data_IF_129975624129
#
_entry.id   IF_129975624129
#
_cell.length_a   1.000
_cell.length_b   1.000
_cell.length_c   1.000
_cell.angle_alpha   90.00
_cell.angle_beta   90.00
_cell.angle_gamma   90.00
#
_symmetry.space_group_name_H-M   'P 1'
#
loop_
_entity.id
_entity.type
_entity.pdbx_description
1 polymer ?
#
# COMPACT_ATOMS: atom_id res chain seq x y z
N UNK A 1 3.64 -28.17 -24.72
CA UNK A 1 4.19 -27.08 -24.29
C UNK A 1 4.23 -26.71 -23.20
N UNK A 2 3.15 -27.03 -21.67
CA UNK A 2 3.47 -27.17 -20.50
C UNK A 2 2.42 -28.44 -20.62
N UNK A 3 4.21 -29.37 -19.81
CA UNK A 3 3.54 -30.97 -19.25
C UNK A 3 2.35 -30.44 -17.69
N UNK A 4 1.17 -30.48 -17.87
CA UNK A 4 0.02 -30.36 -17.35
C UNK A 4 0.04 -30.89 -16.59
N UNK A 5 0.64 -32.56 -16.21
CA UNK A 5 0.35 -33.13 -15.50
C UNK A 5 1.63 -33.59 -14.35
N UNK A 6 2.79 -33.12 -14.41
CA UNK A 6 3.44 -33.02 -13.21
C UNK A 6 3.02 -32.13 -12.08
N UNK A 7 3.18 -32.63 -11.02
CA UNK A 7 2.89 -31.96 -9.86
C UNK A 7 4.08 -31.39 -9.24
N UNK A 8 4.06 -30.75 -8.28
CA UNK A 8 5.29 -29.94 -7.89
C UNK A 8 6.55 -30.87 -7.32
N UNK A 9 5.45 -31.91 -6.48
CA UNK A 9 6.41 -33.12 -5.78
C UNK A 9 7.25 -33.63 -6.94
N UNK A 10 7.13 -34.02 -7.67
CA UNK A 10 7.28 -35.27 -8.97
C UNK A 10 8.66 -34.04 -9.71
N UNK A 11 8.30 -32.62 -9.89
CA UNK A 11 9.23 -31.76 -10.35
C UNK A 11 10.33 -31.23 -9.30
N UNK A 12 9.96 -30.96 -8.26
CA UNK A 12 11.06 -30.58 -7.02
C UNK A 12 10.48 -30.89 -5.59
N UNK A 13 10.90 -31.82 -5.18
CA UNK A 13 10.23 -32.73 -4.23
C UNK A 13 10.75 -31.71 -2.63
N UNK A 14 12.09 -30.75 -2.75
CA UNK A 14 12.46 -30.20 -1.60
C UNK A 14 11.17 -28.96 -1.44
N UNK A 15 11.04 -28.33 -2.61
CA UNK A 15 10.51 -27.30 -2.21
C UNK A 15 8.77 -27.75 -1.68
N UNK A 16 7.76 -29.13 -2.23
CA UNK A 16 7.03 -29.37 -2.37
C UNK A 16 6.80 -29.75 -0.50
N UNK A 17 7.88 -30.20 -0.25
CA UNK A 17 8.15 -30.69 1.18
C UNK A 17 8.14 -29.47 2.58
N UNK A 18 9.18 -28.07 1.67
CA UNK A 18 8.86 -27.15 2.71
C UNK A 18 8.05 -26.50 2.53
N UNK A 19 6.77 -26.27 1.35
CA UNK A 19 5.40 -25.74 1.61
C UNK A 19 4.86 -26.57 2.34
N UNK A 20 4.67 -28.15 2.32
CA UNK A 20 3.89 -29.08 3.56
C UNK A 20 4.28 -28.63 4.99
N UNK A 21 5.44 -28.39 4.89
CA UNK A 21 5.98 -27.85 6.36
C UNK A 21 5.63 -26.46 6.73
N UNK A 22 5.68 -25.67 6.11
CA UNK A 22 4.72 -24.58 6.47
C UNK A 22 3.52 -24.15 6.53
N UNK A 23 2.52 -24.97 5.71
CA UNK A 23 1.30 -25.41 5.95
C UNK A 23 0.67 -26.13 7.48
N UNK A 24 1.86 -26.80 7.70
CA UNK A 24 1.42 -27.22 9.30
C UNK A 24 1.69 -26.47 10.21
N UNK A 25 3.16 -25.64 9.72
CA UNK A 25 3.40 -24.58 10.68
C UNK A 25 2.08 -23.37 11.14
N UNK A 26 1.55 -23.12 10.01
CA UNK A 26 0.65 -22.01 10.01
C UNK A 26 -0.69 -22.86 10.54
N UNK A 27 -1.37 -23.91 10.38
CA UNK A 27 -2.26 -24.46 11.31
C UNK A 27 -1.80 -25.13 12.87
N UNK A 28 -0.92 -25.02 13.35
CA UNK A 28 -0.18 -25.46 14.50
C UNK A 28 0.29 -24.46 15.18
N UNK A 29 0.39 -23.13 14.58
CA UNK A 29 1.41 -22.13 15.66
C UNK A 29 -0.06 -20.90 15.84
N UNK A 30 0.09 -20.38 16.67
CA UNK A 30 -0.81 -19.08 16.88
C UNK A 30 0.18 -17.73 16.32
N UNK A 31 -0.12 -17.02 15.12
CA UNK A 31 0.23 -16.05 14.82
C UNK A 31 0.08 -14.65 15.12
N UNK A 32 1.18 -13.97 15.94
CA UNK A 32 1.10 -12.42 16.27
C UNK A 32 1.43 -11.61 15.86
N UNK A 33 1.96 -11.67 14.43
CA UNK A 33 2.82 -11.11 13.41
C UNK A 33 1.28 -10.09 13.12
N UNK A 34 1.31 -8.90 13.28
CA UNK A 34 0.28 -7.84 12.96
C UNK A 34 -0.17 -7.71 11.37
N UNK A 35 1.22 -8.12 10.73
CA UNK A 35 1.17 -8.12 9.60
C UNK A 35 0.90 -9.18 8.41
N UNK A 36 0.54 -10.49 9.43
CA UNK A 36 0.18 -11.90 8.74
C UNK A 36 -1.53 -11.72 8.68
N UNK A 37 -1.44 -12.79 7.63
CA UNK A 37 -3.11 -12.53 7.80
C UNK A 37 -3.12 -14.26 6.51
N UNK A 38 -4.67 -15.23 6.52
CA UNK A 38 -4.36 -16.68 5.64
C UNK A 38 -5.27 -15.74 4.90
N UNK A 39 -4.82 -16.24 3.47
CA UNK A 39 -5.45 -15.89 2.24
C UNK A 39 -6.78 -17.04 2.04
N UNK A 40 -7.65 -16.54 0.87
CA UNK A 40 -8.27 -18.01 0.27
C UNK A 40 -7.84 -18.87 -0.11
N UNK A 41 -8.41 -19.71 -0.30
CA UNK A 41 -8.08 -20.58 -1.88
C UNK A 41 -7.95 -20.33 -2.77
N UNK A 42 -9.53 -19.75 -3.35
CA UNK A 42 -9.34 -18.78 -4.73
C UNK A 42 -8.34 -17.59 -4.77
N UNK A 43 -7.78 -16.93 -3.46
CA UNK A 43 -6.64 -16.14 -4.12
C UNK A 43 -5.52 -17.01 -4.39
N UNK A 44 -5.17 -18.31 -3.28
CA UNK A 44 -3.80 -18.99 -3.92
C UNK A 44 -4.11 -19.40 -5.35
N UNK A 45 -5.06 -20.07 -6.23
CA UNK A 45 -6.04 -20.85 -7.13
C UNK A 45 -5.37 -19.39 -8.34
N UNK A 46 -5.57 -18.21 -8.05
CA UNK A 46 -5.40 -17.12 -9.21
C UNK A 46 -4.00 -17.15 -9.14
N UNK A 47 -3.19 -16.80 -8.17
CA UNK A 47 -1.85 -16.70 -7.74
C UNK A 47 -1.09 -17.38 -8.39
N UNK A 48 -1.57 -18.71 -8.60
CA UNK A 48 -0.69 -20.25 -9.38
C UNK A 48 -1.44 -20.04 -10.73
N UNK A 49 -1.95 -19.17 -11.20
CA UNK A 49 -2.35 -19.29 -12.57
C UNK A 49 -1.59 -18.79 -13.81
N UNK A 50 -2.36 -18.90 -15.13
CA UNK A 50 -1.56 -18.37 -15.82
C UNK A 50 -1.80 -17.01 -16.11
N UNK A 51 -2.01 -16.27 -15.53
CA UNK A 51 -1.78 -15.09 -15.28
C UNK A 51 -0.67 -14.18 -14.96
N UNK A 52 0.45 -15.62 -14.45
CA UNK A 52 1.62 -14.75 -14.04
C UNK A 52 2.50 -15.24 -15.77
N UNK A 53 2.48 -15.43 -16.49
CA UNK A 53 2.67 -15.33 -17.76
C UNK A 53 2.33 -14.33 -18.40
N UNK A 54 1.50 -13.76 -18.28
CA UNK A 54 1.41 -12.34 -18.94
C UNK A 54 2.29 -10.98 -18.76
N UNK A 55 2.73 -10.55 -20.08
CA UNK A 55 3.94 -8.67 -19.23
C UNK A 55 2.66 -8.02 -20.52
N UNK A 56 2.46 -6.91 -19.27
CA UNK A 56 1.27 -6.18 -19.63
C UNK A 56 1.66 -4.59 -19.14
N UNK A 57 2.61 -3.92 -19.49
CA UNK A 57 2.94 -2.68 -19.37
C UNK A 57 1.96 -1.96 -20.08
N UNK A 58 1.92 -0.31 -19.44
CA UNK A 58 0.70 -0.10 -19.45
C UNK A 58 -0.50 0.20 -18.73
N UNK A 59 -1.94 0.66 -19.29
CA UNK A 59 -2.92 0.25 -18.45
C UNK A 59 -4.23 -0.27 -19.26
N UNK A 60 -5.50 -0.90 -18.79
CA UNK A 60 -6.13 -0.84 -19.41
C UNK A 60 -6.82 -0.34 -20.62
N UNK A 61 -6.57 -1.16 -21.91
CA UNK A 61 -7.24 -0.49 -23.41
C UNK A 61 -6.00 0.35 -24.07
N UNK A 62 -4.40 0.82 -22.86
CA UNK A 62 -3.11 1.39 -23.18
C UNK A 62 -2.06 0.55 -22.85
N UNK A 63 -2.12 -0.64 -23.78
CA UNK A 63 -1.16 -1.47 -23.38
C UNK A 63 -0.13 -1.08 -24.05
N UNK A 64 1.17 -1.74 -24.11
CA UNK A 64 2.34 -1.51 -25.19
C UNK A 64 2.54 -2.51 -25.59
N UNK A 65 1.89 -3.71 -25.16
CA UNK A 65 1.91 -5.18 -26.10
C UNK A 65 0.31 -5.82 -26.09
N UNK A 66 0.70 -6.59 -27.24
CA UNK A 66 -0.80 -7.21 -27.61
C UNK A 66 -0.96 -8.48 -26.64
N UNK A 67 -2.33 -8.98 -26.71
CA UNK A 67 -2.82 -10.18 -26.43
C UNK A 67 -3.23 -10.09 -24.48
N UNK A 68 -3.44 -8.60 -24.58
CA UNK A 68 -3.59 -8.05 -23.10
C UNK A 68 -5.45 -8.11 -22.79
N UNK A 69 -6.35 -8.34 -23.85
CA UNK A 69 -7.98 -8.50 -23.81
C UNK A 69 -8.04 -8.94 -22.40
N UNK A 70 -7.70 -10.47 -21.73
CA UNK A 70 -8.52 -10.43 -20.66
C UNK A 70 -7.92 -10.08 -19.47
N UNK A 71 -6.31 -9.44 -19.56
CA UNK A 71 -5.46 -9.06 -18.02
C UNK A 71 -6.35 -7.83 -17.96
N UNK A 72 -6.85 -6.82 -18.88
CA UNK A 72 -7.10 -5.89 -18.76
C UNK A 72 -8.40 -6.11 -18.59
N UNK A 73 -9.45 -7.15 -18.44
CA UNK A 73 -10.39 -7.70 -17.41
C UNK A 73 -10.27 -7.40 -16.23
N UNK A 74 -9.51 -8.36 -15.56
CA UNK A 74 -8.90 -8.29 -14.66
C UNK A 74 -8.63 -6.98 -13.69
N UNK A 75 -7.36 -6.40 -14.47
CA UNK A 75 -7.09 -4.90 -13.86
C UNK A 75 -8.45 -4.26 -13.65
N UNK A 76 -9.26 -4.23 -14.65
CA UNK A 76 -10.30 -3.05 -14.50
C UNK A 76 -11.72 -3.49 -13.58
N UNK A 77 -11.75 -5.48 -13.36
CA UNK A 77 -12.51 -5.53 -12.24
C UNK A 77 -11.87 -5.24 -10.94
N UNK A 78 -10.33 -5.08 -10.91
CA UNK A 78 -9.55 -4.66 -9.76
C UNK A 78 -9.74 -3.45 -8.95
N UNK A 79 -9.70 -2.58 -10.16
CA UNK A 79 -9.77 -1.36 -10.06
C UNK A 79 -11.70 -0.72 -9.40
N UNK A 80 -12.10 -1.45 -9.88
CA UNK A 80 -13.62 -0.66 -9.98
C UNK A 80 -13.95 -1.18 -8.48
N UNK A 81 -14.06 -2.41 -8.09
CA UNK A 81 -13.85 -3.11 -6.89
C UNK A 81 -13.21 -2.33 -5.72
N UNK A 82 -11.92 -2.09 -6.05
CA UNK A 82 -11.10 -1.40 -4.89
C UNK A 82 -11.71 0.29 -4.76
N UNK A 83 -12.46 0.13 -5.89
CA UNK A 83 -12.90 2.08 -5.68
C UNK A 83 -14.62 1.53 -4.61
N UNK A 84 -15.10 0.62 -5.24
CA UNK A 84 -16.35 0.58 -4.70
C UNK A 84 -16.02 0.08 -3.14
N UNK A 85 -15.37 -0.62 -2.75
CA UNK A 85 -14.67 -0.83 -1.64
C UNK A 85 -14.33 0.04 0.12
N UNK A 86 -13.58 1.19 -0.90
CA UNK A 86 -13.34 2.00 -0.05
C UNK A 86 -14.03 3.54 -0.21
N UNK A 87 -15.09 3.77 -1.63
CA UNK A 87 -16.04 4.90 -1.85
C UNK A 87 -14.72 6.09 -2.43
N UNK A 88 -13.81 5.36 -2.77
CA UNK A 88 -12.90 6.08 -3.73
C UNK A 88 -13.52 6.29 -5.22
N UNK A 89 -12.82 7.67 -5.66
CA UNK A 89 -13.19 7.91 -6.83
C UNK A 89 -11.78 7.61 -7.86
N UNK A 90 -10.83 6.98 -7.21
CA UNK A 90 -9.27 6.62 -7.74
C UNK A 90 -9.02 5.40 -7.42
N UNK A 91 -8.69 4.33 -7.92
CA UNK A 91 -7.40 3.03 -7.69
C UNK A 91 -6.62 2.72 -8.55
N UNK A 92 -5.43 2.55 -8.30
CA UNK A 92 -4.27 1.97 -8.94
C UNK A 92 -3.79 0.79 -8.40
N UNK A 93 -4.46 -0.05 -9.23
CA UNK A 93 -3.98 -1.45 -8.50
C UNK A 93 -2.52 -2.26 -8.38
N UNK A 94 -1.95 -1.41 -9.29
CA UNK A 94 -0.88 -2.23 -9.80
C UNK A 94 0.71 -1.84 -8.97
N UNK A 95 0.38 -1.42 -8.31
CA UNK A 95 2.08 -1.38 -6.72
C UNK A 95 1.88 -2.72 -6.82
N UNK A 96 3.77 -3.21 -6.68
CA UNK A 96 3.97 -4.83 -6.80
C UNK A 96 4.06 -5.15 -4.42
N UNK A 97 3.90 -3.32 -4.28
CA UNK A 97 4.09 -3.74 -2.65
C UNK A 97 3.35 -2.28 -1.90
N UNK A 98 3.61 -2.27 -0.65
CA UNK A 98 3.24 -0.97 0.29
C UNK A 98 3.64 0.02 -0.32
N UNK A 99 5.42 -0.79 0.20
CA UNK A 99 6.54 0.42 -0.21
C UNK A 99 6.79 0.84 -1.93
N UNK A 100 6.41 0.01 -2.77
CA UNK A 100 6.07 0.97 -4.29
C UNK A 100 5.03 1.72 -4.24
N UNK A 101 3.96 1.44 -3.67
CA UNK A 101 2.94 2.61 -3.36
C UNK A 101 3.37 3.51 -3.32
N UNK A 102 3.94 3.65 -1.64
CA UNK A 102 4.49 5.11 -1.21
C UNK A 102 5.65 5.18 -2.34
N UNK A 103 6.53 5.24 -2.58
CA UNK A 103 7.53 5.35 -3.88
C UNK A 103 7.02 5.94 -4.70
N UNK A 104 5.92 5.44 -5.39
CA UNK A 104 5.54 6.34 -6.14
C UNK A 104 4.43 7.44 -5.94
N UNK A 105 3.39 7.75 -4.82
CA UNK A 105 3.29 8.56 -4.15
C UNK A 105 4.23 9.86 -3.84
N UNK A 106 4.92 9.12 -3.23
CA UNK A 106 6.50 10.05 -2.79
C UNK A 106 6.95 11.31 -4.71
N UNK A 107 7.23 10.14 -5.69
CA UNK A 107 7.39 10.66 -6.60
C UNK A 107 6.75 11.32 -7.64
N UNK A 108 5.35 11.16 -7.14
CA UNK A 108 4.26 11.81 -8.41
C UNK A 108 4.27 13.54 -7.45
N UNK A 109 4.35 13.45 -5.62
CA UNK A 109 4.23 14.57 -5.28
C UNK A 109 5.16 15.19 -4.97
N UNK A 110 6.51 14.88 -4.63
CA UNK A 110 7.35 15.52 -4.23
C UNK A 110 8.33 15.32 -5.02
N UNK A 111 9.73 16.54 -4.72
CA UNK A 111 10.76 16.58 -5.46
C UNK A 111 11.49 16.01 -4.73
N UNK A 112 13.17 15.69 -4.88
CA UNK A 112 14.07 14.91 -4.06
C UNK A 112 14.51 16.64 -3.29
N UNK A 113 14.81 15.61 -1.81
CA UNK A 113 15.49 16.90 -1.16
C UNK A 113 13.74 17.98 -0.20
N UNK A 114 12.70 17.65 -0.55
CA UNK A 114 11.46 18.33 -0.40
C UNK A 114 11.71 17.70 1.07
N UNK A 115 10.83 18.66 2.11
CA UNK A 115 10.65 17.94 3.59
C UNK A 115 9.49 16.95 3.82
N UNK A 116 9.54 16.11 4.57
CA UNK A 116 8.47 15.37 4.65
C UNK A 116 8.40 15.09 6.28
N UNK A 117 7.42 14.78 6.74
CA UNK A 117 6.50 14.71 8.25
C UNK A 117 6.08 13.36 8.53
N UNK A 118 6.63 12.45 9.11
CA UNK A 118 6.00 11.29 9.09
C UNK A 118 5.94 10.61 10.42
N UNK A 119 5.51 9.50 10.84
CA UNK A 119 5.44 8.86 12.37
C UNK A 119 6.98 8.35 12.54
N UNK A 120 7.22 8.40 14.28
CA UNK A 120 8.58 7.59 14.38
C UNK A 120 8.52 6.61 14.14
N UNK A 121 9.44 5.32 13.43
CA UNK A 121 9.61 3.86 13.60
C UNK A 121 9.37 3.57 14.87
N UNK A 122 10.13 3.92 15.95
CA UNK A 122 10.12 3.70 17.24
C UNK A 122 8.69 3.76 18.12
N UNK A 123 7.58 4.58 17.42
CA UNK A 123 6.54 5.17 17.91
C UNK A 123 5.68 3.97 17.46
N UNK A 124 5.92 3.29 16.40
CA UNK A 124 5.14 1.92 15.54
C UNK A 124 4.60 2.81 13.97
N UNK A 125 5.54 3.74 13.36
CA UNK A 125 5.58 4.05 12.11
C UNK A 125 6.31 2.96 11.39
N UNK A 126 5.97 3.22 9.77
CA UNK A 126 6.38 2.47 8.93
C UNK A 126 7.97 3.16 8.56
N UNK A 127 8.87 1.63 7.74
CA UNK A 127 9.83 2.57 7.54
C UNK A 127 10.05 3.55 6.16
N UNK A 128 8.97 3.38 5.35
CA UNK A 128 8.57 4.36 4.36
C UNK A 128 8.05 5.76 4.59
N UNK A 129 7.87 5.79 6.13
CA UNK A 129 7.65 6.97 6.51
C UNK A 129 8.99 8.08 7.16
N UNK A 130 9.88 7.72 6.27
CA UNK A 130 11.01 9.20 6.66
C UNK A 130 12.12 8.04 7.55
N UNK A 131 12.23 6.80 7.77
CA UNK A 131 13.09 6.65 8.50
C UNK A 131 14.43 6.82 7.74
N UNK A 132 15.45 6.85 8.79
CA UNK A 132 16.84 7.20 8.30
C UNK A 132 17.43 6.38 7.42
N UNK A 133 17.13 5.19 7.06
CA UNK A 133 17.69 3.65 6.52
C UNK A 133 17.34 3.24 5.39
N UNK A 134 15.46 4.04 5.17
CA UNK A 134 15.03 3.86 4.06
C UNK A 134 15.20 4.66 2.86
N UNK A 135 14.59 4.65 1.56
CA UNK A 135 14.95 5.53 0.83
C UNK A 135 13.93 6.81 0.71
N UNK A 136 12.85 6.36 1.78
CA UNK A 136 12.27 7.89 2.25
C UNK A 136 12.73 8.81 2.90
N UNK A 137 13.78 8.36 3.94
CA UNK A 137 14.66 9.13 4.43
C UNK A 137 16.05 9.52 4.16
N UNK A 138 16.32 8.66 2.56
CA UNK A 138 17.46 8.97 1.92
C UNK A 138 17.15 9.94 1.16
N UNK A 139 15.99 10.12 0.44
CA UNK A 139 15.63 11.32 -0.57
C UNK A 139 15.62 12.82 -0.04
N UNK A 140 14.40 12.32 0.73
CA UNK A 140 13.46 13.37 1.51
C UNK A 140 14.15 13.94 3.21
N UNK A 141 14.02 14.83 2.96
CA UNK A 141 14.62 15.65 4.50
C UNK A 141 13.03 15.08 5.35
N UNK A 142 13.49 14.50 6.29
CA UNK A 142 12.51 13.75 7.21
C UNK A 142 12.43 14.20 7.98
N UNK A 143 11.32 14.50 8.84
CA UNK A 143 11.04 14.86 10.67
C UNK A 143 10.14 13.96 10.94
N UNK A 144 9.90 13.53 12.19
CA UNK A 144 9.01 12.62 12.77
C UNK A 144 8.27 12.63 13.94
N UNK A 145 7.13 12.82 14.05
CA UNK A 145 6.04 13.13 15.08
C UNK A 145 5.94 11.18 15.86
N UNK A 146 5.75 11.80 17.07
CA UNK A 146 5.36 10.61 17.83
C UNK A 146 4.32 10.73 18.80
N UNK A 147 4.32 9.53 19.77
CA UNK A 147 3.50 9.26 20.56
C UNK A 147 3.40 10.44 21.69
N UNK A 148 2.98 10.25 22.43
CA UNK A 148 2.44 11.13 24.20
C UNK A 148 3.14 10.13 24.88
N UNK A 149 4.25 9.96 25.65
CA UNK A 149 5.05 8.65 26.25
C UNK A 149 3.86 8.65 27.55
N UNK A 150 3.02 9.73 28.57
CA UNK A 150 2.20 9.37 29.36
C UNK A 150 0.73 8.44 28.93
N UNK A 151 0.42 8.79 27.89
CA UNK A 151 -0.26 8.13 26.82
C UNK A 151 -0.44 6.75 26.16
N UNK A 152 0.36 7.13 25.60
CA UNK A 152 0.69 6.27 24.65
C UNK A 152 -0.09 6.62 23.35
N UNK A 153 -0.68 7.96 23.00
CA UNK A 153 -1.61 8.33 22.05
C UNK A 153 -0.81 9.09 21.02
N UNK A 154 -1.36 8.96 19.79
CA UNK A 154 -0.65 10.46 19.28
C UNK A 154 -0.66 11.41 19.60
N UNK A 155 0.33 12.28 19.43
CA UNK A 155 0.37 13.84 20.09
C UNK A 155 0.21 14.87 18.68
N UNK A 156 -0.96 14.95 18.47
CA UNK A 156 -1.64 15.73 17.53
C UNK A 156 -0.82 17.34 17.69
N UNK A 157 -0.85 17.66 18.68
CA UNK A 157 0.05 19.23 19.14
C UNK A 157 1.59 19.34 18.60
N UNK A 158 2.09 18.01 18.65
CA UNK A 158 3.37 18.05 18.23
C UNK A 158 3.17 18.00 16.53
N UNK A 159 2.92 17.15 16.14
CA UNK A 159 2.50 17.03 14.52
C UNK A 159 1.89 18.41 14.04
N UNK A 160 1.07 18.94 14.86
CA UNK A 160 0.89 20.25 14.43
C UNK A 160 2.63 21.31 14.41
N UNK A 161 2.57 21.44 15.96
CA UNK A 161 4.21 22.12 15.70
C UNK A 161 5.01 21.78 14.85
N UNK A 162 5.44 20.81 14.73
CA UNK A 162 6.38 19.94 13.19
C UNK A 162 6.15 20.56 12.00
N UNK A 163 5.02 20.57 11.73
CA UNK A 163 4.32 21.13 10.76
C UNK A 163 4.55 22.23 10.57
N UNK A 164 4.48 23.38 11.17
CA UNK A 164 4.55 24.86 11.10
C UNK A 164 6.11 24.96 11.11
N UNK A 165 6.87 24.25 12.24
CA UNK A 165 8.43 24.47 12.13
C UNK A 165 9.10 24.30 10.66
N UNK A 166 8.54 22.77 10.35
CA UNK A 166 9.04 22.17 9.06
C UNK A 166 8.80 22.25 7.78
N UNK A 167 7.27 23.00 7.41
CA UNK A 167 6.61 23.34 6.30
C UNK A 167 6.55 21.83 5.38
N UNK A 168 6.31 20.80 5.90
CA UNK A 168 6.43 19.89 5.12
C UNK A 168 5.85 19.63 3.96
N UNK A 169 6.22 19.35 2.68
CA UNK A 169 5.84 19.02 1.28
C UNK A 169 4.56 18.28 1.17
N UNK A 170 4.85 17.10 2.30
CA UNK A 170 3.77 15.93 2.40
C UNK A 170 3.85 15.67 4.01
N UNK A 171 2.91 15.57 4.27
CA UNK A 171 2.19 14.83 6.06
C UNK A 171 2.38 13.23 5.66
N UNK A 172 3.02 12.17 6.54
CA UNK A 172 2.50 10.29 6.09
C UNK A 172 1.99 10.65 7.39
N UNK A 173 0.58 10.01 7.30
CA UNK A 173 0.12 9.35 8.37
C UNK A 173 -0.03 7.97 8.26
N UNK A 174 -0.72 7.27 9.47
CA UNK A 174 -0.42 5.72 9.08
C UNK A 174 0.33 5.13 10.10
N UNK A 175 0.42 3.65 10.03
CA UNK A 175 1.28 3.27 11.36
C UNK A 175 1.30 1.83 10.76
N UNK A 176 2.46 1.24 11.59
CA UNK A 176 2.37 -0.39 11.61
C UNK A 176 2.24 -1.04 12.81
N UNK A 177 2.58 -0.43 14.07
CA UNK A 177 1.84 -0.92 15.44
C UNK A 177 1.67 0.43 16.38
N UNK A 178 0.45 1.03 15.89
CA UNK A 178 -0.30 1.59 17.30
C UNK A 178 -1.81 1.30 16.55
N UNK A 179 -2.30 1.00 18.13
CA UNK A 179 -3.51 0.38 18.58
C UNK A 179 -4.89 1.12 18.44
N UNK A 180 -4.46 2.72 18.52
CA UNK A 180 -5.11 3.39 18.64
C UNK A 180 -5.83 4.13 17.69
N UNK A 181 -7.27 4.13 17.53
CA UNK A 181 -8.11 5.26 17.09
C UNK A 181 -7.29 6.69 16.03
N UNK A 182 -7.00 6.96 14.81
CA UNK A 182 -6.51 7.65 14.46
C UNK A 182 -7.67 9.03 13.66
N UNK A 183 -7.53 10.21 14.14
CA UNK A 183 -8.11 11.43 13.51
C UNK A 183 -7.99 11.74 12.46
N UNK A 184 -8.54 11.41 11.28
CA UNK A 184 -7.54 11.77 10.32
C UNK A 184 -8.27 13.21 9.55
N UNK A 185 -9.18 13.83 10.00
CA UNK A 185 -9.80 15.01 10.03
C UNK A 185 -8.67 16.02 10.41
N UNK A 186 -8.51 15.77 11.70
CA UNK A 186 -7.23 16.14 11.97
C UNK A 186 -5.89 16.64 12.03
N UNK A 187 -5.57 15.78 10.73
CA UNK A 187 -4.44 15.99 10.21
C UNK A 187 -4.45 16.18 9.01
N UNK A 188 -6.05 16.38 7.95
CA UNK A 188 -6.17 17.26 7.34
C UNK A 188 -6.06 18.88 7.54
N UNK A 189 -6.24 18.97 8.88
CA UNK A 189 -6.12 20.73 9.18
C UNK A 189 -4.95 21.02 9.61
N UNK A 190 -4.66 19.97 9.73
CA UNK A 190 -2.93 20.18 10.07
C UNK A 190 -2.06 20.46 8.91
N UNK A 191 -2.13 19.42 7.73
CA UNK A 191 -2.03 19.45 6.60
C UNK A 191 -2.40 20.87 5.70
N UNK A 192 -3.89 21.21 5.97
CA UNK A 192 -4.06 22.45 4.81
C UNK A 192 -3.38 23.75 5.75
N UNK A 193 -3.10 24.02 6.80
CA UNK A 193 -2.49 24.74 7.81
C UNK A 193 -1.17 25.38 7.13
N UNK A 194 -0.26 24.18 6.54
CA UNK A 194 0.85 24.39 6.43
C UNK A 194 1.09 24.09 4.37
N UNK A 195 -0.13 23.99 3.64
CA UNK A 195 -0.21 23.79 2.28
C UNK A 195 0.51 22.19 2.24
N UNK A 196 0.53 21.17 2.97
CA UNK A 196 1.09 19.87 2.27
C UNK A 196 -0.29 18.76 1.69
N UNK A 197 0.25 18.32 1.03
CA UNK A 197 -0.28 16.80 0.53
C UNK A 197 -0.53 16.47 2.33
N UNK A 198 -1.82 15.47 2.20
CA UNK A 198 -1.97 14.36 3.12
C UNK A 198 -1.81 13.33 2.74
N UNK A 199 -1.10 12.12 2.79
CA UNK A 199 -0.72 11.20 2.39
C UNK A 199 -0.93 10.14 3.73
N UNK A 200 -2.32 9.30 3.34
CA UNK A 200 -2.52 7.87 5.06
C UNK A 200 -2.00 6.82 3.85
N UNK A 201 -1.08 6.09 5.13
CA UNK A 201 -0.65 4.53 4.62
C UNK A 201 -1.82 4.24 5.39
N UNK A 202 -2.58 3.38 5.14
CA UNK A 202 -3.91 2.30 5.76
C UNK A 202 -3.65 0.86 6.00
N UNK A 203 -2.29 0.36 5.35
CA UNK A 203 -2.16 -0.50 5.47
C UNK A 203 -2.34 -1.81 6.34
N UNK A 204 -2.30 -1.30 7.62
CA UNK A 204 -2.62 -2.07 8.81
C UNK A 204 -4.30 -2.08 8.88
N UNK A 205 -4.73 -1.45 9.06
CA UNK A 205 -6.25 -0.98 9.02
C UNK A 205 -7.37 -1.44 7.94
N UNK A 206 -6.83 -1.31 6.66
CA UNK A 206 -7.23 -1.42 5.50
C UNK A 206 -8.64 -2.46 5.37
N UNK A 207 -8.36 -3.76 6.03
CA UNK A 207 -9.88 -4.40 5.91
C UNK A 207 -10.44 -3.91 7.22
N UNK A 208 -10.18 -3.39 8.22
CA UNK A 208 -11.19 -2.95 9.23
C UNK A 208 -11.87 -1.34 8.71
N UNK A 209 -11.03 -0.68 8.21
CA UNK A 209 -11.79 0.49 6.93
C UNK A 209 -12.97 -0.13 5.97
N UNK A 210 -12.84 -1.22 5.12
CA UNK A 210 -13.46 -2.03 4.42
C UNK A 210 -14.55 -2.55 4.98
N UNK A 211 -14.44 -2.97 5.88
CA UNK A 211 -15.16 -3.41 7.29
C UNK A 211 -16.61 -2.65 7.82
N UNK A 212 -16.06 -1.30 8.08
CA UNK A 212 -16.75 -0.24 8.31
C UNK A 212 -16.33 -0.21 10.34
N UNK A 213 -15.44 -1.15 10.60
CA UNK A 213 -14.88 -0.94 12.07
C UNK A 213 -13.39 -0.04 12.22
N UNK A 214 -12.94 0.97 11.36
CA UNK A 214 -12.14 1.86 11.51
C UNK A 214 -12.38 2.99 10.75
N UNK A 215 -12.50 4.52 10.76
CA UNK A 215 -12.45 5.28 10.09
C UNK A 215 -12.11 5.41 8.75
N UNK A 216 -12.82 5.54 7.65
CA UNK A 216 -12.05 5.81 6.27
C UNK A 216 -11.08 6.95 6.14
N UNK A 217 -10.03 7.16 5.80
CA UNK A 217 -9.04 8.34 5.59
C UNK A 217 -9.62 8.91 4.40
N UNK A 218 -10.30 8.52 3.22
CA UNK A 218 -10.64 8.49 1.80
C UNK A 218 -11.52 10.12 1.88
N UNK A 219 -12.24 10.24 2.55
CA UNK A 219 -12.31 11.81 2.46
C UNK A 219 -11.48 12.85 2.83
N UNK A 220 -10.81 12.82 3.91
CA UNK A 220 -9.63 13.64 4.01
C UNK A 220 -7.98 13.29 3.66
N UNK A 221 -7.86 12.50 3.08
CA UNK A 221 -6.31 12.71 2.40
C UNK A 221 -6.34 12.84 0.87
N UNK A 222 -5.34 13.15 0.67
CA UNK A 222 -4.74 13.68 -1.08
C UNK A 222 -4.66 12.49 -1.68
N UNK A 223 -4.12 11.27 -0.96
CA UNK A 223 -4.21 10.00 -1.41
C UNK A 223 -3.76 8.82 -0.48
N UNK A 224 -4.30 7.93 -0.41
CA UNK A 224 -4.48 6.87 0.60
C UNK A 224 -3.79 5.47 -0.37
N UNK A 225 -2.58 4.88 0.67
CA UNK A 225 -2.18 3.80 0.25
C UNK A 225 -2.39 2.63 0.87
N UNK A 226 -2.22 1.22 1.02
CA UNK A 226 -2.43 -0.24 1.47
C UNK A 226 -1.82 -1.01 0.85
N UNK A 227 -1.58 -1.98 1.69
CA UNK A 227 -1.16 -3.25 0.80
C UNK A 227 -2.36 -3.91 0.92
N UNK A 228 -2.81 -5.31 0.13
CA UNK A 228 -3.69 -6.39 0.36
C UNK A 228 -3.53 -7.50 0.55
N UNK A 229 -2.40 -7.73 1.46
CA UNK A 229 -1.97 -8.77 2.04
C UNK A 229 -2.29 -8.74 3.94
N UNK A 230 -2.57 -7.83 4.57
CA UNK A 230 -2.36 -7.53 5.82
C UNK A 230 -3.94 -8.01 5.96
N UNK A 231 -4.75 -7.16 6.69
CA UNK A 231 -5.95 -7.10 7.52
C UNK A 231 -7.00 -7.11 5.98
N UNK A 232 -6.57 -6.64 5.05
CA UNK A 232 -7.67 -6.83 3.93
C UNK A 232 -7.36 -8.25 3.61
N UNK A 233 -6.86 -9.02 3.57
CA UNK A 233 -6.41 -10.70 3.57
C UNK A 233 -6.30 -11.35 2.03
N UNK A 234 -5.58 -10.17 1.13
CA UNK A 234 -5.66 -10.79 -0.21
C UNK A 234 -4.37 -11.15 -0.15
N UNK A 235 -3.67 -11.17 -1.38
CA UNK A 235 -2.50 -11.36 -2.14
C UNK A 235 -1.72 -10.33 -1.95
N UNK A 236 -0.67 -10.99 -1.94
CA UNK A 236 1.01 -9.49 -1.82
C UNK A 236 0.98 -8.55 -2.75
N UNK A 237 0.58 -7.28 -2.48
CA UNK A 237 0.45 -6.37 -3.31
C UNK A 237 0.43 -5.17 -2.79
N UNK A 238 0.29 -4.01 -3.22
CA UNK A 238 -0.26 -3.21 -3.24
C UNK A 238 -1.25 -2.01 -4.00
N UNK A 239 -1.63 -1.07 -3.16
CA UNK A 239 -3.12 -0.46 -3.63
C UNK A 239 -2.77 1.71 -3.52
N UNK A 240 -3.06 2.05 -4.62
CA UNK A 240 -3.21 3.57 -4.07
C UNK A 240 -4.58 3.80 -4.80
N UNK A 241 -5.42 4.69 -3.78
CA UNK A 241 -6.38 5.04 -3.91
C UNK A 241 -6.37 7.06 -3.81
N UNK A 242 -7.53 7.61 -4.72
CA UNK A 242 -7.77 9.15 -4.48
C UNK A 242 -9.17 9.31 -4.54
N UNK A 243 -9.18 10.14 -3.64
CA UNK A 243 -10.48 10.82 -4.19
C UNK A 243 -10.54 11.51 -5.34
N UNK A 244 -11.36 12.32 -6.29
CA UNK A 244 -11.38 12.99 -7.10
C UNK A 244 -10.46 14.44 -7.75
N UNK A 245 -9.15 14.41 -8.12
CA UNK A 245 -8.38 14.93 -8.78
C UNK A 245 -7.46 14.40 -9.58
N UNK A 246 -8.08 14.60 -11.60
CA UNK A 246 -7.43 14.38 -12.21
C UNK A 246 -5.89 14.53 -11.86
N UNK A 247 -5.27 15.56 -12.10
CA UNK A 247 -3.84 15.77 -11.65
C UNK A 247 -3.28 15.07 -11.17
N UNK A 248 -3.61 14.95 -10.03
CA UNK A 248 -3.16 13.72 -8.85
C UNK A 248 -3.23 12.60 -9.68
N UNK A 249 -4.41 12.07 -10.06
CA UNK A 249 -4.32 10.73 -10.55
C UNK A 249 -3.26 10.44 -11.79
N UNK A 250 -3.20 11.29 -13.01
CA UNK A 250 -1.84 11.64 -13.87
C UNK A 250 -0.49 11.31 -13.64
N UNK A 251 -0.26 11.98 -12.38
CA UNK A 251 0.71 11.70 -11.33
C UNK A 251 1.10 10.81 -11.16
N UNK A 252 -0.18 10.26 -10.07
CA UNK A 252 -0.16 9.06 -9.84
C UNK A 252 0.67 7.42 -10.58
N UNK A 253 -0.50 7.61 -11.78
CA UNK A 253 -0.14 6.38 -12.80
C UNK A 253 0.93 6.68 -13.47
N UNK A 254 1.55 7.89 -13.70
CA UNK A 254 2.58 8.12 -14.50
C UNK A 254 4.17 7.36 -13.53
N UNK A 255 3.99 7.82 -12.16
CA UNK A 255 4.59 6.90 -11.55
C UNK A 255 4.99 6.17 -10.86
N UNK A 256 3.68 5.21 -10.95
CA UNK A 256 3.88 4.03 -10.99
C UNK A 256 4.58 3.09 -11.98
N UNK A 257 3.86 3.41 -13.63
CA UNK A 257 4.72 3.32 -14.95
C UNK A 257 4.47 4.43 -15.90
N UNK A 258 5.43 4.40 -16.32
CA UNK A 258 6.87 4.02 -15.98
C UNK A 258 8.00 4.26 -14.87
N UNK A 259 7.14 4.85 -14.11
CA UNK A 259 8.45 5.82 -13.06
C UNK A 259 8.88 5.08 -12.22
N UNK A 260 8.37 3.98 -11.47
CA UNK A 260 8.92 3.41 -10.45
C UNK A 260 9.04 1.51 -10.94
N UNK A 261 8.21 1.03 -11.92
CA UNK A 261 7.82 -0.19 -12.28
C UNK A 261 7.83 -0.35 -13.87
N UNK A 262 7.93 -1.43 -14.45
CA UNK A 262 7.18 -2.20 -15.52
C UNK A 262 5.85 -2.43 -15.63
N UNK A 263 6.36 -3.66 -16.23
CA UNK A 263 4.65 -4.38 -15.65
C UNK A 263 4.13 -5.01 -14.17
N UNK A 264 2.82 -4.60 -14.54
CA UNK A 264 1.78 -5.02 -12.99
C UNK A 264 1.99 -6.33 -13.02
N UNK A 265 2.30 -7.25 -11.82
CA UNK A 265 1.76 -8.56 -11.38
C UNK A 265 0.60 -9.20 -11.18
N UNK A 266 0.06 -9.71 -13.09
CA UNK A 266 -1.56 -9.92 -13.56
C UNK A 266 -1.92 -10.83 -12.84
N UNK A 267 -1.46 -11.90 -12.02
CA UNK A 267 -2.07 -12.45 -11.17
C UNK A 267 -2.39 -12.32 -9.44
N UNK A 268 -1.56 -10.97 -9.32
CA UNK A 268 -2.01 -10.39 -8.27
C UNK A 268 -3.19 -9.16 -8.27
#
# INVERSE_FOLDING_TARGET
MFEKSLTLAEVDSDIANAITAEEARQEDHIELIASENYTSKGVLEVQGSVLTNKYAEGYPGKRYYGGCEFVDVAESLAIERAKELYGASYANVQPHSGASANSAVYLALCEAGDSILGMSLDHGGHLTHGAKVNFSGKTYKSFQYGLDPSTGELNYQEVEDLAKEHNPKMIVAGFSAYSGIVDWERFRKIADSVNAYLLVDMAHVSGLVAAGEYPSPIPYADVVTTTTHKTLRGPRGGLILAKDNEEIHKKLNSAIFPGTQGGPLMHV
#
